data_IF_466313573557
#
_entry.id   IF_466313573557
#
_cell.length_a   1.000
_cell.length_b   1.000
_cell.length_c   1.000
_cell.angle_alpha   90.00
_cell.angle_beta   90.00
_cell.angle_gamma   90.00
#
_symmetry.space_group_name_H-M   'P 1'
#
loop_
_entity.id
_entity.type
_entity.pdbx_description
1 polymer ?
#
# COMPACT_ATOMS: atom_id res chain seq x y z
N UNK A 1 -19.37 -28.22 23.59
CA UNK A 1 -20.16 -27.36 22.09
C UNK A 1 -20.05 -25.97 22.24
N UNK A 2 -18.53 -25.14 21.42
CA UNK A 2 -18.71 -24.18 21.30
C UNK A 2 -19.03 -23.54 19.97
N UNK A 3 -20.10 -22.83 19.76
CA UNK A 3 -20.12 -22.25 18.64
C UNK A 3 -19.99 -20.29 18.73
N UNK A 4 -18.94 -20.25 18.08
CA UNK A 4 -18.73 -18.92 17.75
C UNK A 4 -19.20 -18.35 16.65
N UNK A 5 -19.99 -17.57 16.71
CA UNK A 5 -20.53 -16.64 15.49
C UNK A 5 -20.06 -15.26 15.41
N UNK A 6 -18.99 -15.22 14.65
CA UNK A 6 -18.61 -13.73 14.20
C UNK A 6 -19.72 -12.84 13.22
N UNK A 7 -20.22 -11.95 13.64
CA UNK A 7 -21.49 -11.59 12.82
C UNK A 7 -20.58 -10.16 12.69
N UNK A 8 -19.99 -10.01 11.13
CA UNK A 8 -19.21 -8.84 10.39
C UNK A 8 -20.19 -7.97 9.48
N UNK A 9 -20.59 -7.18 10.15
CA UNK A 9 -21.46 -5.77 8.90
C UNK A 9 -21.15 -5.37 8.25
N UNK A 10 -21.21 -5.43 6.66
CA UNK A 10 -20.90 -4.72 5.87
C UNK A 10 -21.15 -3.21 5.70
N UNK A 11 -19.99 -2.53 5.60
CA UNK A 11 -20.07 -1.12 5.09
C UNK A 11 -19.13 -0.84 4.03
N UNK A 12 -19.54 -0.52 3.01
CA UNK A 12 -19.15 -0.68 1.33
C UNK A 12 -18.11 0.63 1.08
N UNK A 13 -17.50 0.65 2.02
CA UNK A 13 -15.59 1.44 1.57
C UNK A 13 -15.29 0.53 1.01
N UNK A 14 -14.41 0.77 -0.64
CA UNK A 14 -13.86 -0.40 -1.12
C UNK A 14 -12.81 -0.78 0.06
N UNK A 15 -12.56 -2.14 0.19
CA UNK A 15 -11.80 -2.57 1.17
C UNK A 15 -10.00 -2.22 0.51
N UNK A 16 -9.54 -1.78 1.22
CA UNK A 16 -8.08 -1.51 0.80
C UNK A 16 -7.76 -1.84 -0.11
N UNK A 17 -7.87 -3.40 -0.32
CA UNK A 17 -7.18 -4.06 -1.36
C UNK A 17 -8.12 -3.76 -2.55
N UNK A 18 -9.46 -3.66 -2.67
CA UNK A 18 -10.39 -2.92 -3.44
C UNK A 18 -10.02 -1.45 -4.00
N UNK A 19 -9.78 -1.06 -3.13
CA UNK A 19 -9.47 0.58 -3.71
C UNK A 19 -7.95 0.66 -3.91
N UNK A 20 -6.85 -0.28 -3.79
CA UNK A 20 -5.59 -0.39 -4.43
C UNK A 20 -6.00 -0.63 -6.17
N UNK A 21 -6.38 -1.92 -5.87
CA UNK A 21 -6.91 -2.83 -7.37
C UNK A 21 -7.60 -1.73 -8.13
N UNK A 22 -8.62 -0.57 -8.16
CA UNK A 22 -8.78 0.03 -8.49
C UNK A 22 -7.85 1.59 -9.06
N UNK A 23 -6.68 2.03 -8.50
CA UNK A 23 -5.71 2.77 -8.79
C UNK A 23 -5.03 2.41 -10.12
N UNK A 24 -4.75 1.42 -10.80
CA UNK A 24 -4.29 1.33 -11.93
C UNK A 24 -4.92 -0.43 -12.43
N UNK A 25 -5.43 0.01 -13.60
CA UNK A 25 -5.81 -1.75 -14.50
C UNK A 25 -4.15 -2.54 -14.72
N UNK A 26 -4.87 -3.52 -14.56
CA UNK A 26 -3.58 -4.12 -14.57
C UNK A 26 -3.26 -5.01 -13.36
N UNK A 27 -3.55 -4.19 -12.41
CA UNK A 27 -3.34 -4.48 -10.83
C UNK A 27 -3.79 -5.07 -10.25
N UNK A 28 -2.73 -6.20 -9.81
CA UNK A 28 -3.27 -7.70 -8.58
C UNK A 28 -2.80 -7.48 -7.46
N UNK A 29 -3.50 -6.75 -6.40
CA UNK A 29 -3.28 -7.17 -4.32
C UNK A 29 -2.53 -8.63 -3.79
N UNK A 30 -1.16 -8.31 -3.82
CA UNK A 30 -1.17 -9.84 -3.21
C UNK A 30 -1.34 -9.99 -1.83
N UNK A 31 -1.17 -8.61 -0.93
CA UNK A 31 -0.91 -8.88 0.27
C UNK A 31 -1.12 -7.84 0.65
N UNK A 32 -1.88 -7.16 1.94
CA UNK A 32 -2.14 -6.23 3.05
C UNK A 32 -1.68 -6.23 4.35
N UNK A 33 -0.90 -5.48 4.83
CA UNK A 33 -0.43 -5.49 6.23
C UNK A 33 -0.60 -3.88 6.80
N UNK A 34 -1.34 -3.79 7.81
CA UNK A 34 -1.17 -2.94 8.79
C UNK A 34 0.31 -2.18 9.25
N UNK A 35 -0.14 -0.85 8.80
CA UNK A 35 1.25 -0.09 9.04
C UNK A 35 0.99 1.28 10.40
N UNK A 36 1.58 1.77 11.01
CA UNK A 36 1.83 2.72 11.91
C UNK A 36 2.98 3.74 11.00
N UNK A 37 2.82 4.89 10.46
CA UNK A 37 3.66 5.44 9.84
C UNK A 37 3.71 6.84 10.65
N UNK A 38 4.73 7.61 11.31
CA UNK A 38 4.79 8.80 12.36
C UNK A 38 3.46 9.34 12.77
N UNK A 39 3.23 8.27 13.49
CA UNK A 39 1.91 8.47 14.47
C UNK A 39 0.65 8.35 13.73
N UNK A 40 0.65 7.81 12.47
CA UNK A 40 -0.55 7.62 11.52
C UNK A 40 -1.22 6.36 11.59
N UNK A 41 -2.29 5.36 11.58
CA UNK A 41 -2.53 4.86 11.26
C UNK A 41 -2.67 3.87 9.85
N UNK A 42 -2.45 2.81 9.08
CA UNK A 42 -2.93 2.93 7.39
C UNK A 42 -2.56 1.28 7.37
N UNK A 43 -2.46 1.12 5.86
CA UNK A 43 -1.72 -0.23 5.54
C UNK A 43 -1.00 0.12 4.39
N UNK A 44 -0.15 -0.72 4.28
CA UNK A 44 0.76 -1.36 3.16
C UNK A 44 0.21 -2.33 2.35
N UNK A 45 0.07 -2.20 1.32
CA UNK A 45 -0.26 -3.25 0.05
C UNK A 45 1.18 -3.46 -0.98
N UNK A 46 0.97 -4.78 -1.05
CA UNK A 46 1.96 -5.26 -1.62
C UNK A 46 1.43 -5.66 -3.01
N UNK A 47 1.84 -5.20 -4.23
CA UNK A 47 1.25 -5.81 -5.56
C UNK A 47 1.52 -6.10 -6.42
N UNK A 48 1.76 -6.73 -7.22
CA UNK A 48 2.01 -7.09 -8.89
C UNK A 48 0.81 -6.22 -10.26
N UNK A 49 1.55 -5.67 -11.00
CA UNK A 49 1.07 -5.56 -12.33
C UNK A 49 1.43 -5.89 -13.45
N UNK A 50 0.94 -6.25 -13.92
CA UNK A 50 0.87 -6.29 -15.88
C UNK A 50 0.62 -5.32 -16.63
N UNK A 51 1.64 -5.05 -17.17
CA UNK A 51 2.05 -3.74 -18.05
C UNK A 51 1.24 -4.10 -19.18
N UNK A 52 1.12 -2.74 -20.17
CA UNK A 52 0.47 -3.07 -21.56
C UNK A 52 0.87 -4.12 -22.35
N UNK A 53 2.72 -3.91 -22.66
CA UNK A 53 3.48 -4.91 -22.69
C UNK A 53 3.61 -6.12 -22.49
N UNK A 54 2.53 -7.01 -21.32
CA UNK A 54 2.79 -8.20 -20.43
C UNK A 54 3.92 -8.26 -20.02
N UNK A 55 5.15 -7.33 -19.35
CA UNK A 55 5.59 -7.47 -18.21
C UNK A 55 4.95 -7.20 -16.98
N UNK A 56 5.55 -7.91 -16.11
CA UNK A 56 5.03 -8.14 -14.54
C UNK A 56 6.11 -6.92 -13.85
N UNK A 57 5.39 -6.03 -13.12
CA UNK A 57 6.45 -5.13 -12.21
C UNK A 57 5.92 -5.77 -10.74
N UNK A 58 6.59 -5.67 -9.77
CA UNK A 58 6.05 -5.90 -8.40
C UNK A 58 6.01 -4.41 -7.79
N UNK A 59 5.26 -3.96 -6.56
CA UNK A 59 5.12 -2.55 -6.17
C UNK A 59 4.33 -2.66 -4.61
N UNK A 60 4.89 -1.67 -3.91
CA UNK A 60 4.28 -1.29 -2.65
C UNK A 60 3.65 -0.26 -2.07
N UNK A 61 2.20 -0.49 -1.82
CA UNK A 61 1.67 1.12 -1.81
C UNK A 61 1.70 0.91 -0.15
N UNK A 62 1.93 2.21 0.44
CA UNK A 62 1.32 3.26 1.72
C UNK A 62 -0.03 3.72 1.97
N UNK A 63 -0.91 3.60 2.42
CA UNK A 63 -1.98 4.32 2.44
C UNK A 63 -2.36 5.18 4.12
N UNK A 64 -1.50 5.87 3.96
CA UNK A 64 -2.82 6.59 5.76
C UNK A 64 -3.38 6.86 5.98
N UNK A 65 -4.65 6.74 6.77
CA UNK A 65 -5.90 7.88 6.77
C UNK A 65 -5.41 8.59 7.72
N UNK A 66 -5.90 10.46 7.15
CA UNK A 66 -6.20 11.07 7.80
C UNK A 66 -7.71 11.73 8.03
N UNK A 67 -7.92 12.85 8.85
CA UNK A 67 -9.50 13.53 9.65
C UNK A 67 -10.10 13.36 8.13
N UNK A 68 -9.67 13.90 6.96
CA UNK A 68 -10.23 14.18 5.64
C UNK A 68 -9.75 13.68 4.39
N UNK A 69 -8.83 13.38 4.18
CA UNK A 69 -8.36 13.11 3.07
C UNK A 69 -7.00 11.59 3.41
N UNK A 70 -7.12 10.97 2.24
CA UNK A 70 -6.25 9.36 2.44
C UNK A 70 -5.24 9.77 1.80
N UNK A 71 -3.79 9.56 2.17
CA UNK A 71 -2.71 9.94 1.67
C UNK A 71 -1.85 8.40 1.16
N UNK A 72 -1.47 8.39 -0.33
CA UNK A 72 -0.61 7.38 -0.66
C UNK A 72 0.21 8.02 -1.48
N UNK A 73 1.27 7.02 -1.01
CA UNK A 73 2.89 7.01 -1.28
C UNK A 73 2.64 5.45 -1.78
N UNK A 74 3.57 5.51 -3.54
CA UNK A 74 3.37 4.16 -4.69
C UNK A 74 4.75 4.35 -4.54
N UNK A 75 5.00 2.46 -4.56
CA UNK A 75 6.72 2.76 -5.06
C UNK A 75 6.33 1.31 -6.11
N UNK A 76 6.86 1.29 -7.53
CA UNK A 76 7.47 0.53 -8.20
C UNK A 76 8.19 0.73 -8.50
N UNK A 77 8.73 -1.46 -8.71
CA UNK A 77 10.21 -1.69 -8.84
C UNK A 77 9.91 -2.58 -10.35
N UNK A 78 10.15 -1.75 -11.15
CA UNK A 78 10.52 -2.12 -13.03
C UNK A 78 11.23 -3.48 -12.67
N UNK A 79 10.27 -4.45 -13.43
CA UNK A 79 10.95 -5.72 -14.05
C UNK A 79 11.65 -6.66 -12.85
N UNK A 80 11.13 -6.41 -11.59
CA UNK A 80 10.91 -7.47 -10.49
C UNK A 80 10.29 -8.49 -10.47
N UNK A 81 9.55 -8.95 -11.37
CA UNK A 81 8.41 -9.76 -11.76
C UNK A 81 7.67 -9.90 -10.52
N UNK A 82 7.02 -11.37 -9.75
CA UNK A 82 6.22 -11.13 -8.73
C UNK A 82 7.11 -11.29 -7.19
N UNK A 83 7.17 -10.15 -6.66
CA UNK A 83 8.21 -10.26 -5.47
C UNK A 83 6.77 -9.55 -4.49
N UNK A 84 6.29 -10.15 -3.28
CA UNK A 84 5.43 -9.44 -2.12
C UNK A 84 6.77 -8.57 -1.22
N UNK A 85 6.04 -7.82 -1.55
CA UNK A 85 7.03 -6.73 -0.94
C UNK A 85 6.55 -6.58 0.51
N UNK A 86 5.84 -7.06 1.00
CA UNK A 86 5.78 -7.88 2.53
C UNK A 86 6.29 -8.54 3.61
N UNK A 87 6.27 -9.80 2.64
CA UNK A 87 7.47 -10.33 2.80
C UNK A 87 8.72 -10.21 3.44
N UNK A 88 8.95 -10.34 4.60
CA UNK A 88 10.44 -9.70 4.73
C UNK A 88 11.75 -11.11 3.81
N UNK A 89 11.41 -12.03 4.02
CA UNK A 89 12.71 -12.52 2.57
C UNK A 89 12.54 -12.53 1.50
N UNK A 90 11.56 -12.39 0.95
CA UNK A 90 11.32 -12.11 -0.51
C UNK A 90 11.51 -10.07 -0.75
N UNK A 91 11.48 -9.15 0.12
CA UNK A 91 11.46 -8.12 0.21
C UNK A 91 12.89 -7.50 0.52
N UNK A 92 14.37 -8.48 1.15
CA UNK A 92 15.16 -8.27 1.55
C UNK A 92 16.38 -8.04 0.33
N UNK A 93 16.19 -8.12 -1.13
CA UNK A 93 17.17 -7.21 -1.98
C UNK A 93 16.80 -6.08 -2.50
N UNK A 94 15.41 -5.53 -1.48
CA UNK A 94 14.63 -4.24 -1.73
C UNK A 94 14.52 -3.32 -0.63
N UNK A 95 15.27 -3.63 0.67
CA UNK A 95 15.53 -3.65 1.76
C UNK A 95 15.68 -1.56 1.68
N UNK A 96 16.58 -1.26 0.55
CA UNK A 96 16.73 0.19 0.67
C UNK A 96 16.14 1.20 -0.44
N UNK A 97 15.16 0.74 -1.20
CA UNK A 97 13.74 1.11 -1.64
C UNK A 97 12.75 1.58 -0.82
N UNK A 98 12.74 0.19 -0.02
CA UNK A 98 11.47 0.26 0.95
C UNK A 98 11.38 1.17 1.90
N UNK A 99 12.88 1.57 2.70
CA UNK A 99 13.34 2.34 3.23
C UNK A 99 12.83 3.97 2.96
N UNK A 100 12.26 4.44 1.68
CA UNK A 100 12.16 5.06 0.68
C UNK A 100 10.53 5.30 1.18
N UNK A 101 10.11 4.31 0.66
CA UNK A 101 8.26 4.07 1.23
C UNK A 101 8.49 4.20 2.42
N UNK A 102 9.21 3.78 3.60
CA UNK A 102 8.93 3.85 5.00
C UNK A 102 9.15 5.51 5.79
N UNK A 103 9.91 6.03 5.18
CA UNK A 103 10.23 7.13 5.44
C UNK A 103 9.26 8.14 4.66
N UNK A 104 8.04 7.79 4.13
CA UNK A 104 6.49 8.86 3.98
C UNK A 104 5.82 9.33 5.50
N UNK A 105 6.22 10.12 5.57
CA UNK A 105 5.28 10.71 7.20
C UNK A 105 4.31 12.06 6.07
N UNK A 106 3.12 12.54 6.83
CA UNK A 106 2.39 13.21 7.02
C UNK A 106 2.08 13.85 7.66
N UNK A 107 2.44 15.46 7.89
CA UNK A 107 2.39 16.36 8.62
C UNK A 107 1.42 17.01 8.55
N UNK A 108 0.08 17.41 9.53
CA UNK A 108 -0.45 17.82 9.47
C UNK A 108 -0.46 19.51 9.63
N UNK A 109 -0.54 20.50 8.75
CA UNK A 109 -0.15 22.04 9.90
C UNK A 109 0.84 22.41 8.94
N UNK A 110 1.71 21.78 8.17
CA UNK A 110 2.63 22.47 6.83
C UNK A 110 2.34 22.73 6.10
N UNK A 111 2.27 23.93 5.38
CA UNK A 111 1.73 24.23 4.31
C UNK A 111 3.12 24.81 3.63
N UNK A 112 3.87 23.97 3.02
CA UNK A 112 5.24 24.06 2.37
C UNK A 112 4.72 24.85 0.99
N UNK A 113 4.74 26.36 1.08
CA UNK A 113 4.57 27.00 0.08
C UNK A 113 6.13 27.02 -0.66
N UNK A 114 5.81 26.83 -2.24
CA UNK A 114 6.84 26.39 -2.75
C UNK A 114 6.78 27.49 -4.12
N UNK A 115 8.03 28.76 -3.56
CA UNK A 115 7.62 30.15 -4.14
C UNK A 115 8.82 29.87 -5.38
N UNK A 116 7.81 29.17 -6.70
CA UNK A 116 8.62 29.58 -7.66
C UNK A 116 9.50 30.20 -8.32
#
# INVERSE_FOLDING_TARGET
MLLLTVLVFKVTVPSVASYAAATRSGLTVENVTPVTQSGKEGFRVAYTLTTLEGETESGAMVLLNSTNMLHVANLRLPASGNVNLNDATAAAPYADTLKVLDSFAVYEGQNVSVSQ
#
